data_IF_777652345375
#
_entry.id   IF_777652345375
#
_cell.length_a   1.000
_cell.length_b   1.000
_cell.length_c   1.000
_cell.angle_alpha   90.00
_cell.angle_beta   90.00
_cell.angle_gamma   90.00
#
_symmetry.space_group_name_H-M   'P 1'
#
loop_
_entity.id
_entity.type
_entity.pdbx_description
1 polymer ?
#
# COMPACT_ATOMS: atom_id res chain seq x y z
N UNK A 1 16.03 12.43 -11.94
CA UNK A 1 14.89 12.18 -10.83
C UNK A 1 13.76 11.35 -11.54
N UNK A 2 13.60 9.74 -11.03
CA UNK A 2 12.84 9.15 -11.29
C UNK A 2 11.56 9.05 -10.40
N UNK A 3 10.32 9.40 -11.39
CA UNK A 3 8.85 9.29 -10.56
C UNK A 3 8.73 8.36 -9.57
N UNK A 4 8.43 8.34 -8.25
CA UNK A 4 7.91 7.10 -7.98
C UNK A 4 7.02 6.63 -8.71
N UNK A 5 7.45 5.04 -8.29
CA UNK A 5 6.32 3.91 -8.95
C UNK A 5 5.27 4.18 -7.91
N UNK A 6 3.85 4.56 -8.37
CA UNK A 6 2.73 4.71 -7.34
C UNK A 6 1.84 3.24 -7.24
N UNK A 7 1.54 2.58 -6.37
CA UNK A 7 1.30 0.97 -6.29
C UNK A 7 -0.19 0.99 -5.43
N UNK A 8 -0.93 0.15 -5.79
CA UNK A 8 -2.07 0.24 -5.12
C UNK A 8 -2.20 -1.12 -4.16
N UNK A 9 -2.38 -1.06 -2.96
CA UNK A 9 -2.59 -2.14 -2.03
C UNK A 9 -3.66 -2.78 -2.21
N UNK A 10 -4.04 -4.01 -3.06
CA UNK A 10 -5.77 -4.50 -2.74
C UNK A 10 -5.72 -5.99 -1.62
N UNK A 11 -6.73 -5.22 -0.63
CA UNK A 11 -6.92 -6.11 0.66
C UNK A 11 -6.28 -5.42 2.19
N UNK A 12 -6.53 -5.27 2.88
CA UNK A 12 -5.76 -4.73 3.88
C UNK A 12 -6.16 -5.14 5.16
N UNK A 13 -6.17 -6.55 5.09
CA UNK A 13 -6.09 -7.79 6.49
C UNK A 13 -4.39 -7.64 7.32
N UNK A 14 -4.12 -8.24 7.96
CA UNK A 14 -3.12 -8.77 8.61
C UNK A 14 -2.03 -8.39 7.81
N UNK A 15 -1.56 -9.51 6.61
CA UNK A 15 -1.14 -9.68 5.62
C UNK A 15 -0.62 -8.00 5.28
N UNK A 16 -2.12 -6.95 5.01
CA UNK A 16 -1.67 -6.30 3.54
C UNK A 16 -1.00 -4.96 5.01
N UNK A 17 -1.37 -5.32 6.01
CA UNK A 17 -0.71 -3.86 7.18
C UNK A 17 0.49 -4.46 7.49
N UNK A 18 0.31 -5.62 7.98
CA UNK A 18 1.98 -6.07 8.67
C UNK A 18 3.18 -5.92 8.05
N UNK A 19 2.98 -6.29 6.80
CA UNK A 19 3.72 -6.90 5.70
C UNK A 19 3.98 -6.02 4.28
N UNK A 20 3.08 -5.94 3.84
CA UNK A 20 2.54 -5.43 2.27
C UNK A 20 2.95 -3.67 2.23
N UNK A 21 2.01 -3.02 3.25
CA UNK A 21 2.14 -1.36 3.48
C UNK A 21 3.29 -1.16 3.91
N UNK A 22 4.36 -1.98 5.23
CA UNK A 22 5.50 -1.32 5.88
C UNK A 22 6.55 -1.93 4.49
N UNK A 23 6.63 -2.43 3.66
CA UNK A 23 7.41 -3.09 2.96
C UNK A 23 7.39 -1.96 1.68
N UNK A 24 6.59 -1.44 1.28
CA UNK A 24 6.20 -0.50 0.39
C UNK A 24 6.61 0.79 0.46
N UNK A 25 6.71 1.35 1.81
CA UNK A 25 7.18 2.13 2.64
C UNK A 25 8.64 2.20 2.92
N UNK A 26 9.16 1.17 2.75
CA UNK A 26 10.72 0.76 3.23
C UNK A 26 11.50 1.12 1.66
N UNK A 27 10.57 0.32 0.69
CA UNK A 27 11.31 0.79 -0.54
C UNK A 27 11.03 2.05 -1.75
N UNK A 28 12.73 2.36 -2.32
CA UNK A 28 12.71 3.47 -2.20
C UNK A 28 12.07 3.01 -3.85
N UNK A 29 11.84 4.15 -4.55
CA UNK A 29 11.11 4.32 -5.93
C UNK A 29 9.55 3.56 -5.59
N UNK A 30 8.88 3.52 -4.39
CA UNK A 30 7.61 2.65 -4.59
C UNK A 30 6.73 4.00 -3.96
N UNK A 31 5.97 4.20 -4.05
CA UNK A 31 4.70 4.61 -3.06
C UNK A 31 3.33 4.15 -3.32
N UNK A 32 2.90 4.03 -1.92
CA UNK A 32 1.53 3.73 -1.40
C UNK A 32 0.66 4.75 -2.00
N UNK A 33 0.01 4.74 -2.86
CA UNK A 33 -1.23 5.66 -3.39
C UNK A 33 -1.86 5.25 -3.61
N UNK A 34 -2.83 3.88 -3.12
CA UNK A 34 -4.28 3.64 -3.02
C UNK A 34 -4.07 2.53 -2.20
N UNK A 35 -4.94 2.32 -1.06
CA UNK A 35 -5.81 0.68 0.05
C UNK A 35 -7.06 0.66 -1.06
N UNK A 36 -7.32 -0.87 -1.66
CA UNK A 36 -8.53 -1.12 -1.62
C UNK A 36 -8.81 -1.93 -0.75
N UNK A 37 -9.91 -1.82 -0.53
CA UNK A 37 -10.51 -3.04 1.30
C UNK A 37 -11.80 -2.63 1.24
N UNK A 38 -12.87 -4.23 1.67
CA UNK A 38 -14.31 -4.42 0.85
C UNK A 38 -14.52 -4.21 3.18
N UNK A 39 -13.79 -3.43 3.86
CA UNK A 39 -13.99 -3.51 4.61
C UNK A 39 -15.28 -2.10 5.05
N UNK A 40 -16.26 -1.68 4.74
CA UNK A 40 -16.80 -0.71 4.67
C UNK A 40 -16.24 0.63 5.87
N UNK A 41 -16.33 -0.06 6.88
CA UNK A 41 -15.46 0.79 7.68
C UNK A 41 -14.32 2.25 7.62
N UNK A 42 -13.43 1.67 6.33
CA UNK A 42 -12.41 2.33 6.37
C UNK A 42 -12.72 3.45 5.26
N UNK A 43 -13.10 4.24 4.87
CA UNK A 43 -13.21 5.16 3.62
C UNK A 43 -12.05 6.06 3.53
#
# INVERSE_FOLDING_TARGET
>A
MSDDLRVCLVGFGLGGRVFHAPLIAATSGLRLAAIVTADPGRR
#
